data_IF_210831183198
#
_entry.id   IF_210831183198
#
_cell.length_a   1.000
_cell.length_b   1.000
_cell.length_c   1.000
_cell.angle_alpha   90.00
_cell.angle_beta   90.00
_cell.angle_gamma   90.00
#
_symmetry.space_group_name_H-M   'P 1'
#
loop_
_entity.id
_entity.type
_entity.pdbx_description
1 polymer ?
#
# COMPACT_ATOMS: atom_id res chain seq x y z
N UNK A 1 -39.12 18.48 21.48
CA UNK A 1 -38.67 17.83 22.22
C UNK A 1 -37.90 16.26 21.25
N UNK A 2 -37.15 16.09 20.36
CA UNK A 2 -36.83 15.12 19.64
C UNK A 2 -36.60 13.73 20.39
N UNK A 3 -37.44 12.53 20.34
CA UNK A 3 -37.00 11.64 20.84
C UNK A 3 -36.42 10.50 19.76
N UNK A 4 -35.21 10.41 18.93
CA UNK A 4 -34.83 9.58 18.70
C UNK A 4 -34.42 8.49 19.42
N UNK A 5 -34.80 6.74 19.32
CA UNK A 5 -34.18 5.56 19.58
C UNK A 5 -34.86 4.91 18.60
N UNK A 6 -34.10 3.45 19.11
CA UNK A 6 -33.27 2.99 17.89
C UNK A 6 -33.49 1.67 17.41
N UNK A 7 -33.31 1.33 16.15
CA UNK A 7 -33.04 -0.25 15.80
C UNK A 7 -34.42 -0.89 15.13
N UNK A 8 -34.25 -0.94 14.09
CA UNK A 8 -34.63 -2.83 13.05
C UNK A 8 -36.11 -1.91 12.46
N UNK A 9 -35.50 -2.10 10.63
CA UNK A 9 -35.40 -2.86 10.00
C UNK A 9 -34.84 -1.78 8.82
N UNK A 10 -33.88 -1.81 8.64
CA UNK A 10 -33.39 -1.71 7.21
C UNK A 10 -33.89 -2.68 6.04
N UNK A 11 -34.84 -2.77 5.53
CA UNK A 11 -35.45 -3.93 4.91
C UNK A 11 -34.70 -4.84 4.16
N UNK A 12 -34.62 -5.83 3.67
CA UNK A 12 -34.34 -6.97 2.85
C UNK A 12 -34.11 -6.15 1.63
N UNK A 13 -34.35 -4.81 0.90
CA UNK A 13 -34.14 -4.14 -0.46
C UNK A 13 -33.21 -3.76 -0.44
N UNK A 14 -32.41 -3.75 0.12
CA UNK A 14 -30.94 -2.74 0.25
C UNK A 14 -29.65 -4.25 -0.30
N UNK A 15 -30.18 -5.36 -0.34
CA UNK A 15 -29.59 -6.20 -0.73
C UNK A 15 -29.91 -7.00 -1.79
N UNK A 16 -30.53 -6.48 -2.65
CA UNK A 16 -31.23 -7.22 -3.95
C UNK A 16 -30.27 -6.19 -5.43
N UNK A 17 -30.20 -5.03 -5.00
CA UNK A 17 -29.82 -3.94 -6.37
C UNK A 17 -28.52 -4.44 -6.78
N UNK A 18 -27.46 -5.64 -5.71
CA UNK A 18 -26.16 -5.89 -6.88
C UNK A 18 -26.16 -6.86 -7.59
N UNK A 19 -27.36 -7.98 -7.96
CA UNK A 19 -27.70 -9.08 -7.83
C UNK A 19 -28.00 -9.13 -10.10
N UNK A 20 -27.58 -8.08 -10.68
CA UNK A 20 -26.95 -8.57 -12.36
C UNK A 20 -26.04 -8.17 -12.81
N UNK A 21 -24.91 -8.53 -12.73
CA UNK A 21 -24.63 -8.75 -14.03
C UNK A 21 -22.66 -9.89 -13.84
N UNK A 22 -22.56 -10.36 -14.08
CA UNK A 22 -21.85 -11.84 -14.61
C UNK A 22 -20.34 -11.51 -14.42
N UNK A 23 -19.69 -10.35 -13.30
CA UNK A 23 -18.28 -9.91 -13.46
C UNK A 23 -17.76 -10.74 -12.19
N UNK A 24 -16.97 -11.39 -12.89
CA UNK A 24 -16.23 -11.96 -11.64
C UNK A 24 -15.43 -11.10 -10.67
N UNK A 25 -15.17 -11.64 -9.40
CA UNK A 25 -14.24 -10.66 -8.19
C UNK A 25 -12.96 -10.56 -8.92
N UNK A 26 -12.71 -9.71 -9.88
CA UNK A 26 -11.45 -9.06 -10.58
C UNK A 26 -10.94 -8.23 -9.44
N UNK A 27 -10.31 -8.96 -8.77
CA UNK A 27 -9.49 -8.58 -7.84
C UNK A 27 -8.68 -6.80 -8.41
N UNK A 28 -9.16 -5.99 -8.57
CA UNK A 28 -8.67 -4.70 -9.15
C UNK A 28 -7.20 -4.86 -8.85
N UNK A 29 -6.02 -5.21 -9.93
CA UNK A 29 -4.40 -5.14 -9.40
C UNK A 29 -4.49 -3.80 -9.29
N UNK A 30 -3.50 -3.48 -8.19
CA UNK A 30 -3.28 -2.23 -7.95
C UNK A 30 -2.56 -1.65 -8.85
N UNK A 31 -2.87 -0.57 -9.54
CA UNK A 31 -2.83 0.24 -10.98
C UNK A 31 -1.13 0.82 -10.23
N UNK A 32 0.21 0.37 -10.34
CA UNK A 32 0.76 0.52 -10.77
C UNK A 32 1.33 1.78 -11.63
N UNK A 33 1.86 2.76 -11.73
CA UNK A 33 2.41 3.54 -12.90
C UNK A 33 3.61 4.13 -13.14
N UNK A 34 4.37 3.91 -12.03
CA UNK A 34 5.43 4.39 -11.89
C UNK A 34 6.20 3.03 -11.22
N UNK A 35 7.75 2.79 -11.53
CA UNK A 35 8.31 1.86 -10.16
C UNK A 35 9.81 2.78 -9.78
N UNK A 36 9.94 2.77 -8.59
CA UNK A 36 11.27 4.06 -8.79
C UNK A 36 12.28 2.54 -8.20
N UNK A 37 13.38 2.37 -8.65
CA UNK A 37 14.45 1.52 -8.65
C UNK A 37 15.57 2.30 -7.76
N UNK A 38 15.54 1.92 -6.98
CA UNK A 38 16.79 2.73 -5.92
C UNK A 38 17.94 1.83 -5.81
N UNK A 39 19.19 1.32 -6.28
CA UNK A 39 20.22 0.93 -5.44
C UNK A 39 21.00 1.11 -4.34
N UNK A 40 21.40 -0.02 -3.58
CA UNK A 40 21.53 -0.16 -2.53
C UNK A 40 23.11 -0.47 -2.32
N UNK A 41 23.72 0.41 -1.59
CA UNK A 41 25.20 -0.74 -0.98
C UNK A 41 25.70 0.26 0.48
N UNK A 42 25.67 -0.40 1.25
CA UNK A 42 25.97 0.36 2.69
C UNK A 42 25.47 1.81 2.79
N UNK A 43 24.47 2.33 2.69
CA UNK A 43 23.93 3.16 2.91
C UNK A 43 22.79 3.18 4.13
N UNK A 44 23.15 2.82 5.39
CA UNK A 44 22.44 2.60 6.51
C UNK A 44 22.07 4.20 7.03
N UNK A 45 22.90 5.16 6.91
CA UNK A 45 22.54 6.40 7.71
C UNK A 45 21.45 7.16 6.50
N UNK A 46 21.58 6.95 5.24
CA UNK A 46 21.01 8.17 4.19
C UNK A 46 19.70 7.16 3.80
N UNK A 47 19.29 5.58 3.97
CA UNK A 47 18.36 5.78 2.68
C UNK A 47 17.13 5.57 3.35
N UNK A 48 16.79 5.85 4.66
CA UNK A 48 15.53 6.29 5.21
C UNK A 48 14.92 7.81 4.92
N UNK A 49 16.01 8.56 4.52
CA UNK A 49 15.71 10.03 3.98
C UNK A 49 14.92 10.24 3.25
N UNK A 50 15.98 9.16 1.76
CA UNK A 50 15.91 9.10 0.22
C UNK A 50 14.49 8.80 0.61
N UNK A 51 13.73 7.42 0.97
CA UNK A 51 12.34 6.94 0.61
C UNK A 51 11.19 8.27 1.81
N UNK A 52 11.54 8.90 2.50
CA UNK A 52 11.03 9.58 3.25
C UNK A 52 10.59 10.72 2.31
N UNK A 53 11.87 11.71 1.06
CA UNK A 53 11.45 12.53 0.23
C UNK A 53 10.15 11.66 -1.00
N UNK A 54 10.22 10.32 -1.26
CA UNK A 54 9.66 10.29 -1.95
C UNK A 54 7.88 10.38 -1.65
N UNK A 55 7.49 10.67 -2.45
CA UNK A 55 5.53 11.54 -1.68
C UNK A 55 5.16 9.96 -1.56
N UNK A 56 4.50 10.09 -0.71
CA UNK A 56 3.63 8.90 -0.32
C UNK A 56 2.00 8.58 -0.82
N UNK A 57 1.85 7.73 -2.38
CA UNK A 57 0.68 7.53 -2.99
C UNK A 57 0.69 6.34 -3.49
N UNK A 58 0.09 5.58 -4.02
CA UNK A 58 -0.46 4.35 -4.14
C UNK A 58 0.05 3.90 -5.64
N UNK A 59 0.13 4.83 -6.28
CA UNK A 59 0.27 4.65 -8.07
C UNK A 59 1.81 4.28 -8.38
N UNK A 60 2.71 4.10 -7.24
CA UNK A 60 3.81 3.49 -7.30
C UNK A 60 4.17 2.43 -6.56
N UNK A 61 5.50 1.53 -6.82
CA UNK A 61 6.48 0.57 -5.93
C UNK A 61 7.35 1.37 -6.06
N UNK A 62 8.09 1.11 -4.63
CA UNK A 62 9.75 1.48 -4.60
C UNK A 62 10.31 -0.64 -5.21
N UNK A 63 11.46 -0.50 -6.03
CA UNK A 63 12.18 -1.47 -5.74
C UNK A 63 13.59 -0.96 -5.62
N UNK A 64 14.13 -1.59 -4.13
CA UNK A 64 15.39 -1.57 -3.63
C UNK A 64 16.48 -2.66 -4.45
N UNK A 65 17.07 -2.49 -4.57
CA UNK A 65 18.17 -3.60 -5.26
C UNK A 65 19.51 -3.81 -4.82
N UNK A 66 19.65 -4.58 -3.84
CA UNK A 66 20.89 -4.27 -2.81
C UNK A 66 22.11 -5.73 -3.74
N UNK A 67 23.61 -4.92 -3.62
CA UNK A 67 24.18 -5.10 -4.30
C UNK A 67 25.38 -5.98 -3.33
N UNK A 68 25.07 -6.43 -1.93
CA UNK A 68 25.34 -7.11 -1.07
C UNK A 68 25.50 -5.86 0.21
N UNK A 69 25.20 -5.44 0.49
CA UNK A 69 25.49 -4.43 1.77
C UNK A 69 25.62 -5.04 2.95
N UNK A 70 26.47 -4.79 3.52
CA UNK A 70 27.27 -5.51 4.90
C UNK A 70 27.37 -4.71 5.83
N UNK A 71 26.67 -3.35 5.82
CA UNK A 71 25.88 -2.52 7.36
C UNK A 71 24.51 -2.97 7.31
N UNK A 72 24.08 -2.11 8.49
CA UNK A 72 22.51 -2.40 8.55
C UNK A 72 21.48 -2.13 7.57
N UNK A 73 21.72 -1.43 6.38
CA UNK A 73 21.03 -1.00 5.04
C UNK A 73 19.66 -1.67 5.13
N UNK A 74 20.10 -3.09 4.71
CA UNK A 74 18.15 -3.56 4.70
C UNK A 74 17.51 -3.59 5.96
N UNK A 75 18.38 -3.40 6.70
CA UNK A 75 17.32 -3.78 8.25
C UNK A 75 16.64 -2.28 8.38
N UNK A 76 17.85 -1.40 7.73
CA UNK A 76 16.92 0.17 8.03
C UNK A 76 15.51 0.46 7.15
N UNK A 77 15.46 -0.47 5.82
CA UNK A 77 14.14 -0.44 5.10
C UNK A 77 13.12 -1.41 5.97
N UNK A 78 13.92 -2.30 6.37
CA UNK A 78 12.83 -3.20 6.90
C UNK A 78 12.28 -2.50 8.10
N UNK A 79 12.22 -1.55 8.83
CA UNK A 79 11.93 -0.37 9.68
C UNK A 79 10.84 0.34 9.35
N UNK A 80 10.52 0.38 7.89
CA UNK A 80 9.71 1.29 7.09
C UNK A 80 8.09 0.64 6.61
N UNK A 81 7.17 1.54 7.15
CA UNK A 81 6.17 0.98 7.49
C UNK A 81 5.44 2.04 6.67
N UNK A 82 4.09 1.47 6.02
CA UNK A 82 3.03 1.89 5.00
C UNK A 82 4.00 2.60 3.45
N UNK A 83 4.62 1.73 2.93
CA UNK A 83 5.25 2.32 2.03
C UNK A 83 5.23 1.03 1.22
N UNK A 84 5.06 0.65 -0.30
CA UNK A 84 4.83 -0.67 -1.17
C UNK A 84 6.72 -0.90 -1.40
N UNK A 85 7.85 -1.27 -0.55
CA UNK A 85 9.30 -1.70 -1.00
C UNK A 85 9.08 -3.14 -1.04
N UNK A 86 9.90 -2.98 -1.80
CA UNK A 86 10.36 -4.84 -2.39
C UNK A 86 11.74 -4.88 -2.24
N UNK A 87 12.32 -5.43 -2.42
CA UNK A 87 14.41 -5.97 -1.73
C UNK A 87 14.45 -6.81 -2.79
N UNK A 88 15.26 -6.90 -3.83
CA UNK A 88 16.04 -7.59 -4.84
C UNK A 88 17.16 -7.99 -4.56
#
# INVERSE_FOLDING_TARGET
MTLENPSLKKSKMDDIEDFHSGDRLVQKSKEILTSIVIPLYNEENSIKDVINRIPNHRLYEIVIVDDGSTDNSVERIKEIENRDIRII
#
